data_IF_981957397783
#
_entry.id   IF_981957397783
#
_cell.length_a   1.000
_cell.length_b   1.000
_cell.length_c   1.000
_cell.angle_alpha   90.00
_cell.angle_beta   90.00
_cell.angle_gamma   90.00
#
_symmetry.space_group_name_H-M   'P 1'
#
loop_
_entity.id
_entity.type
_entity.pdbx_description
1 polymer ?
#
# COMPACT_ATOMS: atom_id res chain seq x y z
N UNK A 1 31.41 -0.71 -6.05
CA UNK A 1 30.70 -2.33 -6.15
C UNK A 1 29.36 -1.92 -5.58
N UNK A 2 28.63 -2.85 -6.41
CA UNK A 2 27.06 -3.23 -6.22
C UNK A 2 26.93 -4.14 -5.01
N UNK A 3 25.93 -3.72 -3.71
CA UNK A 3 25.72 -4.21 -2.72
C UNK A 3 24.19 -4.88 -3.30
N UNK A 4 24.69 -6.45 -2.89
CA UNK A 4 23.06 -7.36 -3.07
C UNK A 4 23.09 -7.69 -1.33
N UNK A 5 21.41 -7.68 -1.70
CA UNK A 5 20.82 -7.68 -0.44
C UNK A 5 19.76 -8.83 -0.66
N UNK A 6 19.42 -9.81 0.02
CA UNK A 6 18.47 -10.92 0.11
C UNK A 6 17.37 -10.81 1.00
N UNK A 7 16.08 -10.68 0.08
CA UNK A 7 14.99 -10.59 0.62
C UNK A 7 13.98 -11.86 0.38
N UNK A 8 13.32 -12.08 1.70
CA UNK A 8 13.04 -13.67 2.04
C UNK A 8 11.55 -13.39 1.93
N UNK A 9 10.55 -13.97 1.50
CA UNK A 9 9.07 -13.42 2.63
C UNK A 9 8.52 -15.01 2.60
N UNK A 10 7.26 -15.73 3.04
CA UNK A 10 6.56 -16.19 3.53
C UNK A 10 5.28 -16.00 2.93
N UNK A 11 4.92 -17.11 1.88
CA UNK A 11 4.01 -16.97 1.05
C UNK A 11 2.87 -18.25 0.67
N UNK A 12 1.62 -18.01 0.94
CA UNK A 12 0.72 -19.64 0.39
C UNK A 12 1.08 -20.23 -1.07
N UNK A 13 1.30 -21.48 -0.80
CA UNK A 13 1.86 -22.37 -2.17
C UNK A 13 0.95 -22.06 -3.26
N UNK A 14 -0.65 -21.34 -2.79
CA UNK A 14 -1.37 -21.41 -3.95
C UNK A 14 -0.61 -20.20 -5.05
N UNK A 15 -1.13 -19.32 -4.17
CA UNK A 15 -0.73 -17.88 -4.30
C UNK A 15 0.68 -17.61 -5.22
N UNK A 16 1.93 -18.32 -4.65
CA UNK A 16 2.70 -18.63 -5.51
C UNK A 16 2.75 -19.09 -6.77
N UNK A 17 2.18 -20.74 -7.09
CA UNK A 17 1.89 -20.76 -7.95
C UNK A 17 1.78 -20.37 -9.00
N UNK A 18 0.23 -19.57 -8.54
CA UNK A 18 -0.70 -18.81 -9.56
C UNK A 18 0.04 -17.38 -10.01
N UNK A 19 0.88 -16.42 -9.05
CA UNK A 19 1.70 -15.97 -9.60
C UNK A 19 3.28 -15.78 -10.32
N UNK A 20 3.41 -17.32 -10.17
CA UNK A 20 4.60 -17.24 -10.73
C UNK A 20 4.22 -18.01 -12.24
N UNK A 21 3.23 -18.47 -12.36
CA UNK A 21 2.28 -18.46 -14.20
C UNK A 21 2.40 -17.27 -14.79
N UNK A 22 1.71 -15.84 -14.14
CA UNK A 22 1.16 -14.58 -14.35
C UNK A 22 2.62 -14.20 -14.81
N UNK A 23 3.98 -14.15 -14.24
CA UNK A 23 5.15 -14.06 -14.18
C UNK A 23 5.70 -14.74 -15.46
N UNK A 24 5.42 -16.14 -15.48
CA UNK A 24 6.34 -16.84 -16.78
C UNK A 24 5.26 -16.42 -18.20
N UNK A 25 4.15 -16.24 -18.30
CA UNK A 25 3.03 -15.40 -19.04
C UNK A 25 3.27 -14.08 -19.85
N UNK A 26 4.10 -12.91 -18.84
CA UNK A 26 4.60 -12.02 -19.09
C UNK A 26 6.26 -12.17 -19.13
N UNK A 27 6.78 -13.27 -19.81
CA UNK A 27 8.20 -13.39 -19.66
C UNK A 27 9.48 -13.29 -18.35
N UNK A 28 8.80 -12.93 -17.47
CA UNK A 28 9.48 -12.33 -16.13
C UNK A 28 9.85 -13.63 -15.15
N UNK A 29 11.06 -13.29 -14.62
CA UNK A 29 11.30 -14.17 -13.86
C UNK A 29 11.18 -13.86 -12.11
N UNK A 30 10.90 -14.29 -11.14
CA UNK A 30 10.53 -13.97 -9.36
C UNK A 30 11.30 -12.48 -9.51
N UNK A 31 12.67 -12.96 -9.43
CA UNK A 31 13.68 -11.90 -9.16
C UNK A 31 13.54 -10.84 -9.73
N UNK A 32 13.24 -10.25 -11.13
CA UNK A 32 12.77 -9.62 -12.07
C UNK A 32 11.21 -9.37 -11.34
N UNK A 33 10.66 -9.44 -11.38
CA UNK A 33 9.10 -9.36 -10.52
C UNK A 33 9.07 -8.61 -9.61
N UNK A 34 10.25 -9.24 -8.32
CA UNK A 34 10.07 -8.40 -7.15
C UNK A 34 11.14 -7.23 -7.53
N UNK A 35 12.29 -7.17 -7.93
CA UNK A 35 12.78 -6.03 -8.13
C UNK A 35 11.97 -4.91 -9.18
N UNK A 36 10.69 -5.30 -9.79
CA UNK A 36 10.37 -3.96 -10.39
C UNK A 36 9.48 -3.80 -9.51
N UNK A 37 8.77 -4.35 -8.37
CA UNK A 37 7.73 -4.15 -7.01
C UNK A 37 8.50 -3.08 -6.60
N UNK A 38 10.00 -3.19 -6.23
CA UNK A 38 10.61 -2.19 -5.59
C UNK A 38 10.91 -1.07 -6.12
N UNK A 39 10.97 -0.68 -7.40
CA UNK A 39 11.39 0.57 -8.49
C UNK A 39 10.10 1.04 -8.28
N UNK A 40 8.79 0.33 -8.57
CA UNK A 40 7.48 0.74 -8.55
C UNK A 40 7.04 1.56 -7.37
N UNK A 41 7.64 0.60 -6.12
CA UNK A 41 7.65 1.56 -4.84
C UNK A 41 8.25 3.12 -4.27
N UNK A 42 9.39 2.76 -5.11
CA UNK A 42 10.69 4.36 -5.26
C UNK A 42 9.59 5.04 -5.65
N UNK A 43 9.68 4.66 -7.65
CA UNK A 43 9.08 5.53 -8.42
C UNK A 43 7.88 6.41 -7.45
N UNK A 44 6.70 5.93 -7.23
CA UNK A 44 5.44 6.71 -6.66
C UNK A 44 5.48 6.94 -5.29
N UNK A 45 6.89 6.85 -4.08
CA UNK A 45 7.12 7.44 -3.40
C UNK A 45 5.53 6.96 -2.05
N UNK A 46 4.96 5.63 -2.71
CA UNK A 46 3.87 4.60 -1.95
C UNK A 46 4.06 3.52 -2.75
N UNK A 47 2.86 2.25 -2.32
CA UNK A 47 2.81 1.37 -2.87
C UNK A 47 2.21 1.62 -4.21
N UNK A 48 2.49 0.26 -5.40
CA UNK A 48 2.51 0.21 -6.13
C UNK A 48 0.63 -0.01 -7.19
N UNK A 49 -0.22 -0.30 -6.05
CA UNK A 49 -1.32 -0.64 -6.37
C UNK A 49 -2.16 0.84 -5.70
N UNK A 50 -3.65 0.90 -5.79
CA UNK A 50 -4.31 1.74 -4.87
C UNK A 50 -4.64 1.19 -3.37
N UNK A 51 -4.76 1.38 -2.36
CA UNK A 51 -5.36 1.15 -1.12
C UNK A 51 -6.83 1.43 -0.94
N UNK A 52 -7.61 0.76 -1.50
CA UNK A 52 -8.78 0.95 -1.45
C UNK A 52 -9.43 0.01 -0.32
N UNK A 53 -9.98 0.37 1.06
CA UNK A 53 -11.10 -0.52 1.57
C UNK A 53 -12.23 -0.34 1.05
N UNK A 54 -12.86 -1.15 0.65
CA UNK A 54 -14.50 -1.14 -0.66
C UNK A 54 -15.71 -0.40 0.67
N UNK A 55 -15.17 -0.52 2.23
CA UNK A 55 -15.69 0.37 3.14
C UNK A 55 -14.96 1.19 4.19
N UNK A 56 -15.70 2.10 4.20
CA UNK A 56 -14.94 3.10 5.15
C UNK A 56 -14.78 2.60 6.57
N UNK A 57 -13.64 2.56 6.84
CA UNK A 57 -13.21 2.06 8.26
C UNK A 57 -14.48 2.78 9.53
N UNK A 58 -14.06 1.96 10.24
CA UNK A 58 -15.20 2.25 11.89
C UNK A 58 -14.94 3.70 11.87
N UNK A 59 -13.85 4.09 11.90
CA UNK A 59 -13.51 5.79 12.14
C UNK A 59 -13.64 6.78 10.89
N UNK A 60 -13.66 6.87 10.13
CA UNK A 60 -14.10 7.37 9.11
C UNK A 60 -16.10 7.20 8.73
N UNK A 61 -16.75 5.93 9.02
CA UNK A 61 -18.13 5.56 9.09
C UNK A 61 -18.77 6.29 10.70
N UNK A 62 -18.02 6.85 11.62
CA UNK A 62 -18.21 7.31 12.72
C UNK A 62 -17.95 9.22 12.31
N UNK A 63 -17.10 8.99 11.65
CA UNK A 63 -17.13 10.85 11.33
C UNK A 63 -18.05 11.25 10.17
N UNK A 64 -18.15 10.70 9.45
CA UNK A 64 -19.60 11.01 8.52
C UNK A 64 -20.78 10.89 9.29
N UNK A 65 -20.99 10.03 10.67
CA UNK A 65 -22.61 10.20 10.77
C UNK A 65 -22.58 10.89 11.90
N UNK A 66 -21.36 11.87 12.44
CA UNK A 66 -21.14 12.46 13.51
C UNK A 66 -21.54 13.82 12.58
N UNK A 67 -22.46 14.22 12.13
CA UNK A 67 -22.70 15.57 11.42
C UNK A 67 -22.59 16.88 12.52
N UNK A 68 -22.42 16.98 13.50
CA UNK A 68 -22.71 17.63 14.90
C UNK A 68 -21.43 18.70 15.29
N UNK A 69 -20.84 19.20 14.41
CA UNK A 69 -19.77 20.26 14.56
C UNK A 69 -18.95 20.41 13.48
N UNK A 70 -19.06 21.65 12.92
CA UNK A 70 -18.53 22.29 12.31
C UNK A 70 -16.95 22.68 12.19
N UNK A 71 -16.27 21.49 12.24
CA UNK A 71 -14.74 21.79 12.34
C UNK A 71 -13.64 22.44 11.15
N UNK A 72 -13.89 23.53 12.38
CA UNK A 72 -12.94 24.41 11.49
C UNK A 72 -11.52 24.80 11.83
N UNK A 73 -10.53 24.52 11.15
CA UNK A 73 -9.09 24.70 11.60
C UNK A 73 -8.29 25.21 10.93
N UNK A 74 -7.72 26.31 11.65
CA UNK A 74 -7.14 27.78 11.34
C UNK A 74 -5.80 27.42 10.44
N UNK A 75 -5.43 25.83 10.63
CA UNK A 75 -4.51 25.48 9.70
C UNK A 75 -4.17 23.90 9.59
N UNK A 76 -3.89 23.48 8.55
CA UNK A 76 -3.53 21.98 8.15
C UNK A 76 -2.83 20.96 9.44
N UNK A 77 -2.03 21.74 9.91
CA UNK A 77 -1.13 21.51 10.76
C UNK A 77 -2.20 20.98 11.93
N UNK A 78 -3.33 21.53 11.96
CA UNK A 78 -4.01 21.12 13.79
C UNK A 78 -4.90 20.20 13.16
N UNK A 79 -5.78 20.30 12.01
CA UNK A 79 -6.25 19.02 12.06
C UNK A 79 -5.85 17.65 11.75
N UNK A 80 -4.20 17.99 11.39
CA UNK A 80 -3.33 16.46 11.04
C UNK A 80 -3.17 15.96 12.95
N UNK A 81 -2.86 17.14 13.69
CA UNK A 81 -2.89 16.84 14.94
C UNK A 81 -4.41 16.26 15.79
N UNK A 82 -5.20 16.29 15.38
CA UNK A 82 -6.53 16.22 15.81
C UNK A 82 -6.63 14.80 15.54
N UNK A 83 -6.61 14.41 14.35
CA UNK A 83 -6.61 13.16 13.60
C UNK A 83 -5.72 12.21 13.52
N UNK A 84 -4.76 12.37 14.21
CA UNK A 84 -3.72 11.15 14.74
C UNK A 84 -3.24 11.18 16.28
N UNK A 85 -3.66 12.28 17.17
CA UNK A 85 -3.92 12.07 18.66
C UNK A 85 -5.33 11.24 18.92
#
# INVERSE_FOLDING_TARGET
MTKYSAVNARVDEKTKKEAEKIFSDLGLNRTTAINLFYKQVILKHGLPFDLKIEEPNARLKEAINNEKDDLSFDSAKEAWKYLND
#
